data_IF_426741463937
#
_entry.id   IF_426741463937
#
_cell.length_a   1.000
_cell.length_b   1.000
_cell.length_c   1.000
_cell.angle_alpha   90.00
_cell.angle_beta   90.00
_cell.angle_gamma   90.00
#
_symmetry.space_group_name_H-M   'P 1'
#
loop_
_entity.id
_entity.type
_entity.pdbx_description
1 polymer ?
#
# COMPACT_ATOMS: atom_id res chain seq x y z
N UNK A 1 66.79 -32.73 -17.70
CA UNK A 1 65.97 -31.90 -16.61
C UNK A 1 64.61 -31.73 -17.44
N UNK A 2 63.93 -32.35 -18.65
CA UNK A 2 63.03 -31.92 -19.76
C UNK A 2 61.41 -32.87 -18.95
N UNK A 3 61.72 -33.59 -18.13
CA UNK A 3 60.66 -34.52 -18.51
C UNK A 3 59.30 -33.85 -17.20
N UNK A 4 60.32 -33.22 -15.90
CA UNK A 4 58.81 -32.91 -15.14
C UNK A 4 58.07 -31.36 -15.49
N UNK A 5 58.48 -30.57 -16.02
CA UNK A 5 57.72 -29.55 -16.59
C UNK A 5 56.02 -29.75 -17.66
N UNK A 6 56.53 -31.34 -18.26
CA UNK A 6 54.97 -31.59 -19.15
C UNK A 6 54.31 -32.70 -17.90
N UNK A 7 53.86 -32.71 -17.16
CA UNK A 7 53.60 -33.28 -15.73
C UNK A 7 52.36 -32.38 -15.65
N UNK A 8 52.69 -31.32 -14.89
CA UNK A 8 51.97 -30.22 -13.91
C UNK A 8 51.08 -29.35 -14.88
N UNK A 9 51.66 -29.50 -16.43
CA UNK A 9 50.11 -28.72 -17.19
C UNK A 9 49.24 -29.12 -17.83
N UNK A 10 49.05 -30.78 -17.31
CA UNK A 10 48.14 -31.22 -17.17
C UNK A 10 46.45 -31.55 -16.26
N UNK A 11 46.95 -31.25 -15.11
CA UNK A 11 46.12 -31.31 -13.89
C UNK A 11 45.58 -29.84 -13.88
N UNK A 12 45.44 -28.60 -14.53
CA UNK A 12 44.99 -27.46 -14.50
C UNK A 12 43.60 -27.46 -15.14
N UNK A 13 43.28 -28.17 -16.12
CA UNK A 13 42.78 -28.43 -17.38
C UNK A 13 40.93 -29.06 -17.24
N UNK A 14 40.71 -29.85 -15.86
CA UNK A 14 39.41 -30.53 -15.50
C UNK A 14 38.84 -29.73 -14.68
N UNK A 15 38.58 -28.22 -14.38
CA UNK A 15 37.58 -28.40 -13.49
C UNK A 15 36.19 -28.27 -14.60
N UNK A 16 34.97 -29.46 -14.08
CA UNK A 16 34.58 -29.27 -14.94
C UNK A 16 33.61 -27.85 -14.83
N UNK A 17 33.09 -27.52 -16.11
CA UNK A 17 32.30 -26.72 -16.43
C UNK A 17 30.97 -26.54 -15.58
N UNK A 18 30.72 -28.27 -15.24
CA UNK A 18 29.20 -28.65 -14.25
C UNK A 18 29.26 -27.33 -13.09
N UNK A 19 30.50 -27.11 -12.66
CA UNK A 19 30.40 -26.92 -10.38
C UNK A 19 30.47 -25.13 -11.42
N UNK A 20 30.46 -24.69 -12.45
CA UNK A 20 30.52 -22.81 -12.61
C UNK A 20 28.84 -22.40 -12.80
N UNK A 21 27.83 -23.83 -13.23
CA UNK A 21 26.93 -23.78 -13.44
C UNK A 21 25.54 -23.72 -12.41
N UNK A 22 26.31 -24.34 -11.40
CA UNK A 22 25.33 -24.15 -10.06
C UNK A 22 25.62 -22.98 -8.97
N UNK A 23 26.57 -21.92 -9.40
CA UNK A 23 26.50 -20.80 -8.61
C UNK A 23 26.08 -19.90 -8.99
N UNK A 24 24.90 -19.84 -10.43
CA UNK A 24 24.15 -18.69 -10.78
C UNK A 24 22.84 -18.97 -10.53
N UNK A 25 22.55 -20.00 -10.50
CA UNK A 25 21.13 -20.75 -9.25
C UNK A 25 20.76 -19.97 -8.57
N UNK A 26 21.46 -19.29 -7.43
CA UNK A 26 21.35 -18.78 -6.44
C UNK A 26 21.09 -17.32 -6.40
N UNK A 27 21.18 -17.01 -7.39
CA UNK A 27 20.90 -15.01 -7.35
C UNK A 27 19.59 -14.66 -7.87
N UNK A 28 18.59 -15.41 -7.74
CA UNK A 28 17.64 -15.21 -8.67
C UNK A 28 15.89 -14.99 -7.79
N UNK A 29 15.67 -15.22 -6.93
CA UNK A 29 14.58 -14.63 -6.01
C UNK A 29 14.89 -13.84 -4.88
N UNK A 30 15.56 -12.67 -5.05
CA UNK A 30 14.88 -11.15 -4.82
C UNK A 30 13.00 -11.39 -4.57
N UNK A 31 12.40 -11.88 -4.38
CA UNK A 31 11.00 -11.16 -4.06
C UNK A 31 11.09 -9.73 -4.03
N UNK A 32 10.59 -8.52 -4.73
CA UNK A 32 10.72 -7.84 -5.01
C UNK A 32 9.76 -7.28 -4.04
N UNK A 33 9.97 -7.21 -3.04
CA UNK A 33 9.51 -6.93 -1.31
C UNK A 33 9.08 -5.01 -2.12
N UNK A 34 7.60 -4.70 -2.87
CA UNK A 34 7.02 -3.91 -3.14
C UNK A 34 7.37 -2.95 -1.86
N UNK A 35 8.95 -2.25 -1.95
CA UNK A 35 8.85 -1.19 -0.64
C UNK A 35 7.79 -0.52 -0.22
N UNK A 36 6.98 -1.28 0.65
CA UNK A 36 6.23 -0.61 1.28
C UNK A 36 5.91 1.09 1.29
N UNK A 37 5.07 1.97 0.87
CA UNK A 37 5.58 3.05 0.94
C UNK A 37 4.26 3.69 1.67
N UNK A 38 5.24 4.83 2.96
CA UNK A 38 4.53 5.08 3.57
C UNK A 38 3.13 6.07 3.49
N UNK A 39 2.38 6.32 4.23
CA UNK A 39 1.13 7.16 4.04
C UNK A 39 0.90 7.68 4.90
N UNK A 40 -0.19 8.68 5.32
CA UNK A 40 -0.85 9.84 6.09
C UNK A 40 -1.91 9.66 6.04
N UNK A 41 -3.36 9.52 6.93
CA UNK A 41 -4.57 10.07 6.80
C UNK A 41 -5.00 10.84 6.77
N UNK A 42 -5.54 11.76 6.32
CA UNK A 42 -5.97 13.06 6.72
C UNK A 42 -7.84 13.22 5.92
N UNK A 43 -7.74 14.58 6.89
CA UNK A 43 -9.32 15.01 6.90
C UNK A 43 -9.40 16.22 6.63
N UNK A 44 -10.49 16.83 6.27
CA UNK A 44 -11.10 18.17 5.82
C UNK A 44 -10.21 19.19 7.18
N UNK A 45 -9.95 20.48 7.46
CA UNK A 45 -9.30 20.75 7.98
C UNK A 45 -10.35 21.57 9.37
N UNK A 46 -11.64 21.23 8.81
CA UNK A 46 -13.07 21.61 10.33
C UNK A 46 -13.19 20.53 10.46
N UNK A 47 -12.83 19.30 9.96
CA UNK A 47 -13.18 17.85 10.94
C UNK A 47 -12.27 17.79 12.57
N UNK A 48 -13.28 18.24 13.52
CA UNK A 48 -12.41 17.93 15.01
C UNK A 48 -12.11 16.75 15.10
N UNK A 49 -11.46 15.63 14.77
CA UNK A 49 -10.79 14.66 14.69
C UNK A 49 -9.49 14.73 14.64
N UNK A 50 -8.69 14.55 15.79
CA UNK A 50 -7.08 14.52 16.19
C UNK A 50 -6.79 13.36 15.47
N UNK A 51 -7.39 11.67 16.09
CA UNK A 51 -6.66 10.76 16.62
C UNK A 51 -7.81 9.81 15.93
N UNK A 52 -7.82 8.74 15.58
CA UNK A 52 -7.92 7.17 15.19
C UNK A 52 -7.70 5.87 15.44
N UNK A 53 -8.02 4.87 16.22
CA UNK A 53 -7.76 3.64 16.26
C UNK A 53 -7.49 3.41 14.83
N UNK A 54 -6.58 2.45 14.86
CA UNK A 54 -6.72 1.83 13.33
C UNK A 54 -7.69 0.78 13.30
N UNK A 55 -8.85 -0.03 14.17
CA UNK A 55 -10.01 -0.32 13.43
C UNK A 55 -10.74 0.69 13.15
N UNK A 56 -10.89 1.79 13.41
CA UNK A 56 -11.85 2.81 13.39
C UNK A 56 -11.62 2.83 11.88
N UNK A 57 -10.41 3.68 11.70
CA UNK A 57 -10.11 3.81 10.17
C UNK A 57 -10.69 2.53 9.10
N UNK A 58 -10.34 1.40 9.85
CA UNK A 58 -10.40 0.23 8.82
C UNK A 58 -12.75 0.20 8.68
N UNK A 59 -13.04 0.61 9.40
CA UNK A 59 -14.36 0.56 9.72
C UNK A 59 -15.23 1.47 9.02
N UNK A 60 -14.55 3.08 8.70
CA UNK A 60 -14.88 4.47 7.96
C UNK A 60 -14.78 3.55 6.54
N UNK A 61 -13.55 3.29 6.51
CA UNK A 61 -13.37 3.14 4.62
C UNK A 61 -14.13 2.19 4.27
N UNK A 62 -14.54 0.90 5.24
CA UNK A 62 -15.47 -0.47 4.71
C UNK A 62 -16.72 0.32 4.70
N UNK A 63 -17.21 1.57 5.42
CA UNK A 63 -18.93 1.98 5.55
C UNK A 63 -19.65 0.76 7.17
N UNK A 64 -18.73 0.23 7.55
CA UNK A 64 -19.04 -0.15 8.59
C UNK A 64 -19.50 0.72 9.70
N UNK A 65 -19.10 1.84 9.53
CA UNK A 65 -19.56 3.51 10.91
C UNK A 65 -19.69 4.13 9.87
N UNK A 66 -20.89 4.96 9.60
CA UNK A 66 -21.31 5.90 8.24
C UNK A 66 -20.93 6.96 8.69
N UNK A 67 -20.94 7.40 10.07
CA UNK A 67 -21.16 9.06 10.37
C UNK A 67 -19.84 9.06 11.72
N UNK A 68 -19.74 10.11 11.30
CA UNK A 68 -18.52 10.72 12.39
C UNK A 68 -19.50 11.05 13.93
N UNK A 69 -18.84 10.84 15.04
CA UNK A 69 -19.43 10.94 16.27
C UNK A 69 -19.91 12.61 16.35
N UNK A 70 -19.91 13.72 15.59
CA UNK A 70 -20.47 14.49 14.95
C UNK A 70 -21.79 14.54 14.66
N UNK A 71 -22.24 13.24 13.78
CA UNK A 71 -23.60 12.96 13.05
C UNK A 71 -23.70 13.19 11.84
N UNK A 72 -22.13 13.88 11.07
CA UNK A 72 -22.26 14.42 9.81
C UNK A 72 -21.56 12.90 9.19
N UNK A 73 -22.48 12.69 7.92
CA UNK A 73 -22.19 11.06 7.09
C UNK A 73 -20.69 11.22 6.58
N UNK A 74 -19.89 10.61 7.13
CA UNK A 74 -18.17 9.92 6.47
C UNK A 74 -18.41 10.00 4.89
N UNK A 75 -17.19 10.68 4.41
CA UNK A 75 -17.43 10.71 3.25
C UNK A 75 -15.70 9.81 2.87
N UNK A 76 -15.46 8.61 2.84
CA UNK A 76 -14.43 7.99 2.52
C UNK A 76 -13.80 8.12 1.22
N UNK A 77 -12.29 8.45 0.60
CA UNK A 77 -12.19 8.74 -0.65
C UNK A 77 -11.26 7.57 -0.87
N UNK A 78 -11.00 6.85 -1.38
CA UNK A 78 -9.63 5.61 -1.61
C UNK A 78 -9.12 5.65 -3.23
N UNK A 79 -7.89 5.69 -3.05
CA UNK A 79 -6.77 5.45 -4.28
C UNK A 79 -7.24 4.32 -5.45
N UNK A 80 -6.65 5.18 -6.64
CA UNK A 80 -7.09 3.98 -7.43
C UNK A 80 -6.27 2.75 -7.44
N UNK A 81 -6.86 1.73 -7.93
CA UNK A 81 -6.93 -0.18 -7.60
C UNK A 81 -5.06 -0.71 -7.46
N UNK A 82 -4.81 0.45 -8.03
CA UNK A 82 -2.97 0.21 -8.90
C UNK A 82 -2.42 0.92 -7.73
N UNK A 83 -2.43 2.03 -7.46
CA UNK A 83 -1.65 2.66 -6.36
C UNK A 83 -0.77 1.99 -5.20
N UNK A 84 0.35 2.09 -5.25
CA UNK A 84 1.17 1.52 -3.87
C UNK A 84 0.97 1.91 -2.82
N UNK A 85 0.27 3.42 -2.86
CA UNK A 85 -0.14 3.89 -1.27
C UNK A 85 -1.43 2.99 -0.91
N UNK A 86 -2.61 2.99 -2.14
CA UNK A 86 -3.75 2.20 -1.34
C UNK A 86 -2.91 0.37 -1.15
N UNK A 87 -2.31 0.11 -2.02
CA UNK A 87 -1.58 -1.45 -1.30
C UNK A 87 -1.22 -1.41 0.13
N UNK A 88 -0.17 -0.51 0.31
CA UNK A 88 0.32 -0.31 1.64
C UNK A 88 -0.87 0.15 2.62
N UNK A 89 -1.45 1.13 3.07
CA UNK A 89 -2.78 2.05 3.37
C UNK A 89 -3.82 0.21 3.60
N UNK A 90 -3.94 -0.64 2.69
CA UNK A 90 -5.13 -1.57 2.86
C UNK A 90 -4.47 -2.93 3.69
N UNK A 91 -3.13 -2.74 3.10
CA UNK A 91 -2.51 -4.04 3.89
C UNK A 91 -2.65 -3.86 5.47
N UNK A 92 -2.09 -2.41 5.77
CA UNK A 92 -1.69 -1.66 7.20
C UNK A 92 -2.98 -1.80 8.05
N UNK A 93 -4.46 -1.09 7.42
CA UNK A 93 -5.39 -0.64 8.20
C UNK A 93 -6.07 -1.68 7.86
N UNK A 94 -6.68 -2.15 6.64
CA UNK A 94 -7.70 -3.71 6.19
C UNK A 94 -6.90 -5.06 6.68
N UNK A 95 -6.09 -5.08 7.28
CA UNK A 95 -4.84 -6.48 7.21
C UNK A 95 -5.29 -7.40 5.88
N UNK A 96 -5.86 -6.88 5.05
CA UNK A 96 -6.13 -7.77 3.98
C UNK A 96 -5.29 -6.90 2.44
N UNK A 97 -4.94 -7.48 1.19
CA UNK A 97 -5.05 -6.90 -0.02
C UNK A 97 -5.86 -6.10 -0.91
N UNK A 98 -5.84 -5.50 -1.88
CA UNK A 98 -6.50 -4.96 -2.90
C UNK A 98 -7.80 -5.53 -3.26
N UNK A 99 -7.17 -6.97 -3.77
CA UNK A 99 -8.55 -7.79 -4.33
C UNK A 99 -9.32 -8.33 -3.09
N UNK A 100 -8.85 -8.48 -2.06
CA UNK A 100 -9.70 -8.93 -0.86
C UNK A 100 -10.73 -7.90 -0.74
N UNK A 101 -10.33 -6.81 -0.86
CA UNK A 101 -11.20 -5.53 -0.56
C UNK A 101 -12.24 -5.54 -1.53
N UNK A 102 -11.51 -5.33 -2.82
CA UNK A 102 -12.42 -5.71 -4.10
C UNK A 102 -13.11 -6.77 -3.95
N UNK A 103 -13.29 -8.39 -3.74
CA UNK A 103 -14.49 -8.92 -3.74
C UNK A 103 -15.04 -8.54 -2.57
N UNK A 104 -15.08 -7.82 -1.24
CA UNK A 104 -16.15 -7.36 -0.31
C UNK A 104 -16.92 -6.58 -1.38
N UNK A 105 -16.66 -5.82 -1.80
CA UNK A 105 -17.15 -4.39 -2.37
C UNK A 105 -18.38 -4.97 -3.62
N UNK A 106 -17.71 -5.85 -3.76
CA UNK A 106 -18.55 -6.76 -5.39
C UNK A 106 -19.47 -7.65 -4.49
N UNK A 107 -19.63 -7.76 -3.41
CA UNK A 107 -20.80 -8.91 -3.01
C UNK A 107 -21.53 -7.78 -1.93
N UNK A 108 -21.33 -6.60 -1.64
CA UNK A 108 -22.28 -5.72 -1.39
C UNK A 108 -22.56 -5.09 -2.59
N UNK A 109 -22.06 -4.82 -3.27
CA UNK A 109 -22.61 -4.32 -4.92
C UNK A 109 -24.07 -5.05 -5.01
N UNK A 110 -23.49 -6.65 -5.46
CA UNK A 110 -24.59 -7.57 -5.96
C UNK A 110 -25.68 -8.11 -4.76
N UNK A 111 -25.39 -7.60 -3.40
CA UNK A 111 -26.47 -7.88 -2.93
C UNK A 111 -27.28 -6.55 -2.54
N UNK A 112 -27.06 -5.75 -3.20
CA UNK A 112 -27.37 -4.07 -2.47
C UNK A 112 -27.29 -3.55 -1.32
N UNK A 113 -26.54 -3.72 -0.99
CA UNK A 113 -25.86 -3.54 0.61
C UNK A 113 -25.02 -2.34 1.36
N UNK A 114 -24.56 -1.85 -0.33
CA UNK A 114 -23.43 -0.68 -0.33
C UNK A 114 -22.86 -0.62 -1.75
N UNK A 115 -21.86 0.84 -1.94
CA UNK A 115 -21.07 1.18 -2.51
C UNK A 115 -20.00 1.93 -2.41
N UNK A 116 -18.82 0.76 -2.93
CA UNK A 116 -17.24 1.70 -2.54
C UNK A 116 -17.22 2.77 -2.26
N UNK A 117 -16.24 3.31 -1.69
CA UNK A 117 -15.74 4.42 -2.02
C UNK A 117 -15.23 5.26 -2.78
N UNK A 118 -15.72 6.96 -3.04
CA UNK A 118 -15.18 7.25 -4.16
C UNK A 118 -13.67 7.00 -4.23
N UNK A 119 -13.13 6.38 -5.87
CA UNK A 119 -11.90 6.75 -5.82
C UNK A 119 -11.05 7.52 -6.66
N UNK A 120 -10.20 7.91 -6.39
CA UNK A 120 -9.46 9.13 -7.06
C UNK A 120 -7.91 8.60 -7.60
N UNK A 121 -7.61 9.17 -8.88
CA UNK A 121 -6.41 8.55 -9.30
C UNK A 121 -4.84 8.84 -8.34
N UNK A 122 -4.93 10.36 -8.01
CA UNK A 122 -3.46 10.65 -7.36
C UNK A 122 -4.10 10.88 -6.18
N UNK A 123 -2.62 11.83 -5.40
CA UNK A 123 -2.98 12.50 -3.77
C UNK A 123 -3.42 13.81 -3.80
N UNK A 124 -3.17 14.64 -5.07
CA UNK A 124 -3.44 15.75 -4.81
C UNK A 124 -5.03 15.85 -5.82
N UNK A 125 -5.64 14.87 -6.05
CA UNK A 125 -7.14 14.52 -6.03
C UNK A 125 -7.55 14.11 -4.98
N UNK A 126 -7.01 13.40 -4.13
CA UNK A 126 -7.47 12.92 -2.84
C UNK A 126 -7.45 14.27 -2.13
N UNK A 127 -6.32 14.95 -2.08
CA UNK A 127 -6.36 16.12 -1.22
C UNK A 127 -7.18 16.65 -1.62
N UNK A 128 -7.34 17.76 -2.83
CA UNK A 128 -8.41 18.46 -3.28
C UNK A 128 -9.89 18.10 -2.72
N UNK A 129 -10.44 16.94 -2.92
CA UNK A 129 -11.53 16.15 -2.11
C UNK A 129 -11.58 16.70 -0.75
N UNK A 130 -10.43 16.11 -0.11
CA UNK A 130 -11.16 16.15 1.02
C UNK A 130 -11.13 17.56 1.58
N UNK A 131 -10.07 18.39 0.77
CA UNK A 131 -10.16 20.31 1.22
C UNK A 131 -11.95 20.46 1.11
N UNK A 132 -12.17 20.01 -0.34
CA UNK A 132 -13.93 20.87 -0.34
C UNK A 132 -14.48 20.02 0.27
N UNK A 133 -14.77 18.88 1.27
CA UNK A 133 -15.67 18.18 1.50
C UNK A 133 -15.35 17.87 3.02
N UNK A 134 -16.44 18.74 3.99
CA UNK A 134 -16.02 18.84 5.30
C UNK A 134 -16.18 17.46 6.26
N UNK A 135 -16.95 16.36 5.86
CA UNK A 135 -17.18 15.17 6.58
C UNK A 135 -16.10 14.04 5.23
N UNK A 136 -15.56 14.72 4.85
CA UNK A 136 -14.29 13.97 3.81
C UNK A 136 -13.27 13.25 4.81
N UNK A 137 -12.78 12.07 4.77
CA UNK A 137 -11.96 11.24 5.13
C UNK A 137 -10.83 10.33 4.20
N UNK A 138 -9.91 10.60 3.98
CA UNK A 138 -8.71 9.82 2.61
C UNK A 138 -7.25 9.77 3.40
N UNK A 139 -6.41 9.25 2.31
CA UNK A 139 -5.07 8.98 2.83
C UNK A 139 -4.61 9.14 1.42
N UNK A 140 -2.73 9.39 2.09
CA UNK A 140 -2.05 10.14 0.89
C UNK A 140 -0.78 9.65 1.13
N UNK A 141 0.09 9.62 -0.33
CA UNK A 141 1.19 9.17 0.50
C UNK A 141 2.00 10.31 1.31
N UNK A 142 3.11 9.72 2.10
CA UNK A 142 3.84 10.60 3.39
C UNK A 142 4.62 12.15 2.79
N UNK A 143 4.58 12.36 1.71
CA UNK A 143 5.23 12.96 1.27
C UNK A 143 4.50 14.26 0.38
N UNK A 144 3.47 13.50 -0.17
CA UNK A 144 2.12 14.32 -0.59
C UNK A 144 1.88 15.88 0.06
N UNK A 145 2.07 16.95 -0.94
CA UNK A 145 1.68 18.60 -0.22
C UNK A 145 0.34 18.44 0.00
N UNK A 146 0.14 19.24 1.47
CA UNK A 146 -1.07 19.35 2.09
C UNK A 146 -1.32 20.74 2.20
N UNK A 147 -2.56 21.20 1.66
CA UNK A 147 -2.70 22.51 1.85
C UNK A 147 -3.34 22.72 3.07
N UNK A 148 -3.35 23.89 3.17
CA UNK A 148 -3.92 24.67 4.43
C UNK A 148 -5.83 24.09 5.26
N UNK A 149 -6.24 23.83 4.25
CA UNK A 149 -8.21 22.82 4.19
C UNK A 149 -7.98 21.65 4.76
N UNK A 150 -6.02 20.65 4.73
CA UNK A 150 -6.69 19.70 5.07
C UNK A 150 -5.76 19.51 6.43
N UNK A 151 -5.47 18.30 7.47
CA UNK A 151 -4.96 18.23 7.93
C UNK A 151 -5.02 16.79 8.57
N UNK A 152 -3.47 15.82 8.65
CA UNK A 152 -3.58 14.69 9.15
C UNK A 152 -4.02 14.05 10.41
N UNK A 153 -4.70 12.71 10.17
CA UNK A 153 -4.78 11.92 11.25
C UNK A 153 -4.14 11.61 11.91
N UNK A 154 -3.50 11.08 13.40
CA UNK A 154 -2.50 10.23 13.79
C UNK A 154 -3.04 8.94 14.16
N UNK A 155 -3.02 7.91 13.43
CA UNK A 155 -3.00 6.89 14.18
C UNK A 155 -3.12 6.12 14.94
N UNK A 156 -3.86 5.56 15.86
CA UNK A 156 -3.29 4.63 17.28
C UNK A 156 -3.62 3.09 16.80
N UNK A 157 -2.60 2.16 17.52
CA UNK A 157 -2.80 0.88 17.68
C UNK A 157 -4.14 0.24 17.60
#
# INVERSE_FOLDING_TARGET
MAAVARTLLRLLGRVPIALLLLVVAAAGCRDADAQAVSYRVIVNAQNPVAQLKRDDVSRLFLKKVVNWKTGAEVQPVDQAQDSPVRRSFTKDIHKKDVEQIKGYWQQLIFTGQGAPPIEKGSDDEVVAFVAKTPAAIGYVSSTAALGSAVRTVQILP
#
